data_IF_400978017965
#
_entry.id   IF_400978017965
#
_cell.length_a   1.000
_cell.length_b   1.000
_cell.length_c   1.000
_cell.angle_alpha   90.00
_cell.angle_beta   90.00
_cell.angle_gamma   90.00
#
_symmetry.space_group_name_H-M   'P 1'
#
loop_
_entity.id
_entity.type
_entity.pdbx_description
1 polymer ?
#
# COMPACT_ATOMS: atom_id res chain seq x y z
N UNK A 1 -13.74 -0.59 -10.60
CA UNK A 1 -12.31 -1.11 -10.06
C UNK A 1 -12.23 0.25 -8.59
N UNK A 2 -12.24 -0.60 -7.41
CA UNK A 2 -11.67 1.10 -6.23
C UNK A 2 -10.18 0.27 -5.67
N UNK A 3 -10.04 0.85 -4.70
CA UNK A 3 -9.07 0.25 -3.83
C UNK A 3 -9.59 -0.01 -2.48
N UNK A 4 -9.57 -1.49 -2.05
CA UNK A 4 -10.05 -1.72 -0.79
C UNK A 4 -8.63 -1.80 0.26
N UNK A 5 -9.29 -1.44 1.40
CA UNK A 5 -8.42 -1.78 2.60
C UNK A 5 -9.21 -2.27 3.66
N UNK A 6 -8.95 -3.59 3.97
CA UNK A 6 -9.82 -4.32 4.35
C UNK A 6 -9.16 -4.77 5.67
N UNK A 7 -9.82 -5.23 6.82
CA UNK A 7 -9.77 -5.38 8.40
C UNK A 7 -10.05 -6.87 8.55
N UNK A 8 -9.02 -7.44 9.27
CA UNK A 8 -9.22 -9.23 10.02
C UNK A 8 -9.39 -8.56 11.27
N UNK A 9 -10.84 -9.33 11.78
CA UNK A 9 -11.39 -9.01 13.10
C UNK A 9 -10.37 -10.24 13.76
N UNK A 10 -9.63 -10.06 14.98
CA UNK A 10 -8.78 -10.76 15.96
C UNK A 10 -8.88 -10.81 17.08
N UNK A 11 -10.22 -10.80 17.89
CA UNK A 11 -10.35 -10.34 19.07
C UNK A 11 -9.15 -11.20 20.11
N UNK A 12 -8.90 -10.02 21.04
CA UNK A 12 -7.50 -10.00 22.00
C UNK A 12 -6.29 -10.49 21.11
N UNK A 13 -5.91 -9.93 20.08
CA UNK A 13 -5.11 -9.56 19.43
C UNK A 13 -4.19 -8.79 20.40
N UNK A 14 -2.51 -8.50 20.35
CA UNK A 14 -1.81 -7.79 20.85
C UNK A 14 -1.74 -6.85 20.02
N UNK A 15 -1.22 -5.53 20.45
CA UNK A 15 -0.81 -4.23 19.39
C UNK A 15 0.51 -4.83 18.70
N UNK A 16 0.84 -4.53 17.51
CA UNK A 16 1.92 -4.74 16.85
C UNK A 16 2.81 -4.10 16.76
N UNK A 17 3.82 -3.91 15.51
CA UNK A 17 4.85 -2.71 15.49
C UNK A 17 5.17 -3.23 14.10
N UNK A 18 5.41 -2.14 13.33
CA UNK A 18 6.17 -2.67 12.07
C UNK A 18 7.70 -2.79 12.32
N UNK A 19 8.37 -3.48 11.51
CA UNK A 19 10.24 -3.58 11.75
C UNK A 19 10.23 -4.15 10.19
N UNK A 20 11.47 -4.86 9.95
CA UNK A 20 12.30 -5.41 8.82
C UNK A 20 11.31 -6.06 7.84
N UNK A 21 10.89 -6.19 6.96
CA UNK A 21 10.21 -7.10 5.83
C UNK A 21 8.65 -6.57 6.26
N UNK A 22 8.14 -5.44 7.02
CA UNK A 22 6.40 -4.82 7.07
C UNK A 22 6.45 -3.75 6.38
N UNK A 23 4.97 -3.37 6.26
CA UNK A 23 4.26 -2.09 5.69
C UNK A 23 4.71 -0.93 7.09
N UNK A 24 4.72 -0.02 6.81
CA UNK A 24 4.97 0.85 7.94
C UNK A 24 4.02 2.08 7.70
N UNK A 25 3.72 1.89 6.77
CA UNK A 25 2.95 3.50 6.29
C UNK A 25 2.41 3.33 4.95
N UNK A 26 0.53 3.71 4.78
CA UNK A 26 -0.03 3.83 3.68
C UNK A 26 -0.43 5.09 3.32
N UNK A 27 0.27 5.52 1.74
CA UNK A 27 0.35 6.65 1.72
C UNK A 27 -1.07 6.93 0.19
N UNK A 28 -1.69 7.97 0.65
CA UNK A 28 -3.63 8.69 0.25
C UNK A 28 -3.13 9.68 -0.87
N UNK A 29 -3.99 9.35 -1.79
CA UNK A 29 -4.02 10.62 -2.58
C UNK A 29 -5.07 11.36 -2.08
N UNK A 30 -4.71 12.86 -1.95
CA UNK A 30 -6.01 13.87 -1.98
C UNK A 30 -5.84 15.15 -3.32
N UNK A 31 -6.67 15.62 -3.62
CA UNK A 31 -6.99 17.05 -4.69
C UNK A 31 -5.82 17.76 -4.00
N UNK A 32 -5.67 18.35 -3.24
CA UNK A 32 -5.21 19.67 -2.85
C UNK A 32 -4.83 20.01 -1.67
N UNK A 33 -4.20 21.10 -1.09
CA UNK A 33 -3.65 21.39 0.32
C UNK A 33 -5.09 21.86 0.64
N UNK A 34 -6.18 22.50 0.62
CA UNK A 34 -7.62 23.01 1.07
C UNK A 34 -7.80 21.07 1.74
N UNK A 35 -7.67 19.93 0.73
CA UNK A 35 -8.14 18.94 1.17
C UNK A 35 -7.38 18.30 2.36
N UNK A 36 -6.20 19.02 3.02
CA UNK A 36 -5.30 18.81 3.65
C UNK A 36 -5.99 18.86 5.17
N UNK A 37 -6.05 20.15 4.62
CA UNK A 37 -6.83 20.93 5.82
C UNK A 37 -7.84 20.29 5.99
N UNK A 38 -8.93 20.37 5.45
CA UNK A 38 -10.32 20.00 5.93
C UNK A 38 -10.16 18.07 6.69
N UNK A 39 -9.10 17.74 6.51
CA UNK A 39 -8.77 16.38 6.99
C UNK A 39 -7.65 16.43 8.15
N UNK A 40 -6.87 17.53 8.24
CA UNK A 40 -6.39 17.82 9.75
C UNK A 40 -8.11 18.27 10.83
N UNK A 41 -8.13 18.87 10.14
CA UNK A 41 -9.92 19.63 10.79
C UNK A 41 -10.38 18.36 11.23
N UNK A 42 -11.06 17.06 10.31
CA UNK A 42 -11.54 16.34 10.45
C UNK A 42 -11.61 15.17 11.72
N UNK A 43 -9.88 15.09 11.16
CA UNK A 43 -9.18 14.41 12.35
C UNK A 43 -9.22 14.98 13.82
N UNK A 44 -8.78 15.56 13.89
CA UNK A 44 -8.67 16.32 15.41
C UNK A 44 -10.14 16.54 15.78
N UNK A 45 -11.31 16.85 15.44
CA UNK A 45 -12.53 16.81 15.76
C UNK A 45 -12.95 15.14 16.17
N UNK A 46 -12.29 14.00 15.86
CA UNK A 46 -12.02 12.80 16.12
C UNK A 46 -10.79 12.40 17.39
N UNK A 47 -10.33 13.08 17.74
CA UNK A 47 -9.08 13.28 18.66
C UNK A 47 -7.73 12.56 17.87
N UNK A 48 -7.78 12.74 17.01
CA UNK A 48 -6.28 12.01 16.32
C UNK A 48 -5.54 13.09 15.95
N UNK A 49 -4.23 12.74 16.28
CA UNK A 49 -3.51 14.00 16.19
C UNK A 49 -2.63 13.66 15.02
N UNK A 50 -2.13 14.96 14.31
CA UNK A 50 -1.85 14.82 13.05
C UNK A 50 -0.53 15.78 12.72
N UNK A 51 0.43 15.57 11.80
CA UNK A 51 1.62 16.15 11.64
C UNK A 51 1.65 16.21 10.20
N UNK A 52 1.95 17.95 9.88
CA UNK A 52 2.52 18.34 8.73
C UNK A 52 3.66 17.95 7.94
N UNK A 53 3.57 17.09 7.38
CA UNK A 53 4.82 16.79 6.43
C UNK A 53 5.14 17.55 5.36
N UNK A 54 5.90 18.04 4.69
CA UNK A 54 6.53 18.97 3.74
C UNK A 54 5.44 18.60 2.87
N UNK A 55 5.14 16.93 1.95
CA UNK A 55 4.83 17.03 1.26
C UNK A 55 2.83 16.76 1.48
N UNK A 56 2.58 16.47 2.78
CA UNK A 56 1.30 15.84 2.86
C UNK A 56 0.73 15.93 4.82
N UNK A 57 0.14 15.26 5.00
CA UNK A 57 0.01 15.31 6.31
C UNK A 57 -0.35 13.70 6.98
N UNK A 58 0.83 13.61 7.82
CA UNK A 58 0.50 11.93 8.68
C UNK A 58 -0.05 12.32 9.75
N UNK A 59 -1.08 10.83 9.64
CA UNK A 59 -1.35 10.22 11.81
C UNK A 59 -1.51 9.19 11.29
N UNK A 60 -1.54 8.44 12.35
CA UNK A 60 -1.92 7.48 13.06
C UNK A 60 -3.45 6.59 13.48
N UNK A 61 -3.64 5.53 12.79
CA UNK A 61 -4.82 4.92 13.18
C UNK A 61 -5.50 4.82 14.70
N UNK A 62 -6.28 4.14 15.45
CA UNK A 62 -6.14 4.10 16.42
C UNK A 62 -5.25 3.02 16.97
N UNK A 63 -4.87 1.83 16.18
CA UNK A 63 -3.89 0.97 16.49
C UNK A 63 -2.83 1.39 16.69
N UNK A 64 -2.54 2.25 15.88
CA UNK A 64 -0.99 2.66 15.29
C UNK A 64 -0.51 2.40 13.90
N UNK A 65 -1.19 2.26 13.38
CA UNK A 65 -0.71 2.29 11.78
C UNK A 65 -0.71 3.51 11.31
N UNK A 66 0.43 4.00 10.65
CA UNK A 66 0.81 5.18 10.15
C UNK A 66 0.21 5.99 8.68
N UNK A 67 -0.57 6.73 8.75
CA UNK A 67 -1.47 7.09 7.12
C UNK A 67 -0.57 8.61 6.84
N UNK A 68 -0.60 8.76 5.61
CA UNK A 68 -0.23 9.88 5.25
C UNK A 68 -1.00 10.11 3.76
N UNK A 69 -1.77 11.11 3.92
CA UNK A 69 -2.45 12.19 3.11
C UNK A 69 -1.44 13.04 2.26
N UNK A 70 -0.93 12.89 0.96
CA UNK A 70 -0.63 13.23 -0.41
C UNK A 70 -1.38 14.18 -1.24
N UNK A 71 -0.97 15.51 -1.70
CA UNK A 71 -1.09 16.19 -2.65
C UNK A 71 -0.73 15.53 -3.80
N UNK A 72 -1.90 15.39 -4.70
CA UNK A 72 -1.40 14.61 -5.84
C UNK A 72 -1.72 15.36 -7.45
N UNK A 73 -0.71 16.11 -7.92
CA UNK A 73 -0.52 16.65 -8.63
C UNK A 73 -0.29 16.00 -10.79
N UNK A 74 -0.60 14.70 -10.17
CA UNK A 74 -0.37 13.92 -11.59
C UNK A 74 -1.62 14.00 -12.17
N UNK A 75 -1.67 13.14 -13.60
CA UNK A 75 -2.93 12.47 -14.49
C UNK A 75 -3.27 11.28 -14.15
N UNK A 76 -3.52 10.62 -13.15
CA UNK A 76 -3.92 9.41 -12.93
C UNK A 76 -5.44 9.62 -12.91
N UNK A 77 -6.40 8.33 -13.16
CA UNK A 77 -7.42 9.04 -12.94
C UNK A 77 -7.84 9.16 -11.57
N UNK A 78 -8.76 9.82 -10.93
CA UNK A 78 -9.41 9.80 -10.07
C UNK A 78 -10.13 9.39 -9.56
N UNK A 79 -10.02 8.04 -8.43
CA UNK A 79 -11.48 7.68 -7.62
C UNK A 79 -11.88 8.19 -6.72
N UNK A 80 -12.92 8.68 -6.84
CA UNK A 80 -13.49 9.53 -5.92
C UNK A 80 -14.88 9.16 -5.11
N UNK A 81 -14.59 8.19 -3.92
CA UNK A 81 -16.10 7.88 -3.41
C UNK A 81 -16.87 9.23 -2.99
N UNK A 82 -18.57 8.36 -3.10
CA UNK A 82 -19.32 9.47 -2.61
C UNK A 82 -19.47 9.26 -0.70
N UNK A 83 -19.33 10.40 -0.30
CA UNK A 83 -19.74 10.13 1.08
C UNK A 83 -20.37 11.35 1.41
N UNK A 84 -21.75 11.46 2.53
CA UNK A 84 -22.44 12.69 3.08
C UNK A 84 -21.42 13.39 3.99
N UNK A 85 -20.61 13.47 3.92
CA UNK A 85 -20.12 14.25 5.25
C UNK A 85 -18.42 14.49 4.95
N UNK A 86 -18.35 13.85 3.52
CA UNK A 86 -16.70 14.23 2.97
C UNK A 86 -17.42 14.56 1.23
N UNK A 87 -17.38 16.63 1.47
CA UNK A 87 -17.27 16.99 -0.22
C UNK A 87 -16.38 16.45 -1.52
N UNK A 88 -16.47 16.23 -2.26
CA UNK A 88 -15.84 15.31 -3.11
C UNK A 88 -14.37 16.12 -3.64
N UNK A 89 -14.40 17.43 -3.30
CA UNK A 89 -13.02 17.90 -3.75
C UNK A 89 -12.26 17.73 -2.28
N UNK A 90 -12.58 17.35 -1.68
CA UNK A 90 -11.74 16.77 -0.38
C UNK A 90 -11.60 15.04 0.03
N UNK A 91 -12.00 14.49 -0.74
CA UNK A 91 -12.24 13.22 -0.57
C UNK A 91 -11.00 12.84 -0.99
N UNK A 92 -10.45 11.49 -0.54
CA UNK A 92 -9.19 10.91 -0.83
C UNK A 92 -9.64 10.26 -2.52
N UNK A 93 -8.32 10.10 -3.02
CA UNK A 93 -8.54 9.82 -4.50
C UNK A 93 -7.69 8.20 -4.50
N UNK A 94 -7.98 7.50 -3.59
CA UNK A 94 -7.64 5.95 -3.90
C UNK A 94 -5.97 6.26 -3.06
N UNK A 95 -5.43 5.07 -2.97
CA UNK A 95 -4.08 4.52 -2.74
C UNK A 95 -3.02 5.25 -3.71
N UNK A 96 -1.95 6.42 -2.68
CA UNK A 96 -0.58 6.60 -3.72
C UNK A 96 0.29 5.16 -3.84
N UNK A 97 0.30 4.64 -2.95
CA UNK A 97 1.40 4.11 -2.53
C UNK A 97 1.65 3.02 -1.04
N UNK A 98 2.84 2.97 -0.55
CA UNK A 98 3.17 2.28 0.47
C UNK A 98 4.65 2.43 0.75
N UNK A 99 4.67 3.06 2.18
CA UNK A 99 6.45 2.56 2.16
C UNK A 99 6.18 1.48 3.29
N UNK A 100 7.87 0.63 3.13
CA UNK A 100 7.97 -0.94 4.58
C UNK A 100 9.21 -0.71 4.24
N UNK A 101 9.67 -1.06 5.38
CA UNK A 101 10.99 -1.28 6.17
C UNK A 101 11.57 -2.54 5.65
N UNK A 102 12.57 -2.67 4.83
CA UNK A 102 13.71 -3.26 4.37
C UNK A 102 15.10 -2.88 4.69
N UNK A 103 15.56 -4.40 5.57
CA UNK A 103 16.95 -4.83 5.62
C UNK A 103 17.82 -4.92 4.21
N UNK A 104 17.51 -5.28 3.33
CA UNK A 104 18.22 -5.75 2.21
C UNK A 104 17.36 -4.59 1.01
N UNK A 105 17.56 -3.68 0.59
CA UNK A 105 16.61 -2.93 -0.38
C UNK A 105 16.89 -3.18 -1.77
N UNK A 106 18.14 -3.58 -1.95
CA UNK A 106 18.97 -3.99 -2.44
C UNK A 106 18.42 -5.43 -3.66
N UNK A 107 18.39 -6.50 -2.41
CA UNK A 107 17.40 -7.41 -3.07
C UNK A 107 15.90 -7.54 -3.67
N UNK A 108 15.22 -6.68 -2.81
CA UNK A 108 14.25 -6.28 -2.91
C UNK A 108 13.50 -5.70 -4.55
N UNK A 109 15.12 -4.27 -4.58
CA UNK A 109 14.81 -3.90 -5.85
C UNK A 109 14.66 -4.28 -7.36
N UNK A 110 15.70 -5.97 -6.91
CA UNK A 110 15.99 -6.66 -8.12
C UNK A 110 14.53 -7.02 -8.46
N UNK A 111 13.95 -7.52 -7.81
CA UNK A 111 12.70 -8.46 -7.79
C UNK A 111 11.34 -7.15 -8.44
N UNK A 112 11.59 -5.69 -7.68
CA UNK A 112 10.34 -4.74 -8.41
C UNK A 112 11.07 -4.28 -9.87
N UNK A 113 12.02 -4.77 -10.01
CA UNK A 113 12.31 -3.81 -11.87
C UNK A 113 12.33 -4.99 -12.37
N UNK A 114 13.03 -6.32 -11.97
CA UNK A 114 12.61 -7.47 -13.30
C UNK A 114 11.92 -8.27 -13.16
N UNK A 115 10.81 -8.32 -12.20
CA UNK A 115 9.78 -9.60 -11.79
C UNK A 115 9.07 -8.66 -11.99
N UNK A 116 8.48 -7.55 -10.92
CA UNK A 116 7.21 -6.60 -11.01
C UNK A 116 7.20 -5.52 -12.11
N UNK A 117 8.24 -5.25 -12.84
CA UNK A 117 7.99 -4.06 -13.61
C UNK A 117 8.03 -2.70 -13.02
N UNK A 118 8.43 -2.44 -11.85
CA UNK A 118 8.60 -1.24 -11.51
C UNK A 118 10.22 -0.49 -11.93
N UNK A 119 9.45 0.80 -12.08
CA UNK A 119 10.62 1.51 -12.60
C UNK A 119 11.05 2.25 -10.92
N UNK A 120 12.89 2.28 -11.34
CA UNK A 120 13.37 3.00 -9.90
C UNK A 120 13.30 4.88 -10.37
N UNK A 121 12.99 5.77 -9.61
CA UNK A 121 12.70 7.24 -9.50
C UNK A 121 13.59 7.81 -8.80
N UNK A 122 13.38 7.81 -7.58
CA UNK A 122 13.95 8.60 -6.06
C UNK A 122 14.83 7.88 -5.56
N UNK A 123 15.86 7.76 -4.99
CA UNK A 123 16.85 7.22 -4.04
C UNK A 123 15.74 6.21 -2.95
N UNK A 124 15.28 4.98 -2.82
CA UNK A 124 14.18 4.21 -1.87
C UNK A 124 13.14 4.21 -2.76
N UNK A 125 12.83 4.96 -3.79
CA UNK A 125 11.40 4.98 -4.35
C UNK A 125 11.05 4.25 -5.63
N UNK A 126 10.21 3.34 -5.77
CA UNK A 126 9.52 2.56 -7.26
C UNK A 126 8.68 2.86 -7.58
N UNK A 127 8.19 3.67 -9.37
CA UNK A 127 6.98 3.64 -9.26
C UNK A 127 6.46 2.56 -10.35
N UNK A 128 4.68 2.01 -9.87
CA UNK A 128 4.60 0.91 -10.75
C UNK A 128 3.46 1.56 -12.03
N UNK A 129 4.10 2.03 -13.00
CA UNK A 129 2.73 2.52 -14.19
C UNK A 129 1.95 1.43 -14.22
N UNK A 130 0.37 1.39 -14.51
CA UNK A 130 -0.69 1.06 -15.57
C UNK A 130 -1.69 1.87 -16.14
N UNK A 131 -1.90 1.24 -16.76
CA UNK A 131 -2.94 1.81 -17.79
C UNK A 131 -3.54 3.13 -17.78
N UNK A 132 -4.55 3.03 -16.05
CA UNK A 132 -5.09 4.18 -15.43
C UNK A 132 -4.61 4.91 -14.77
N UNK A 133 -3.52 4.62 -13.90
CA UNK A 133 -2.99 4.59 -12.31
C UNK A 133 -1.79 3.87 -12.17
N UNK A 134 -0.68 4.96 -11.63
CA UNK A 134 0.39 4.52 -11.34
C UNK A 134 0.22 3.91 -9.29
N UNK A 135 1.21 3.18 -8.88
CA UNK A 135 1.52 2.95 -7.63
C UNK A 135 3.04 3.15 -7.02
N UNK A 136 2.86 3.88 -5.99
CA UNK A 136 4.27 3.94 -5.69
C UNK A 136 4.74 2.96 -4.44
N UNK A 137 5.76 2.32 -4.28
CA UNK A 137 6.31 1.69 -2.77
C UNK A 137 7.49 2.23 -2.61
N UNK A 138 8.03 2.42 -1.71
CA UNK A 138 9.51 3.01 -0.82
C UNK A 138 9.67 2.31 -0.07
N UNK A 139 11.05 1.87 0.21
CA UNK A 139 11.73 1.34 1.43
C UNK A 139 12.32 2.22 1.79
N UNK A 140 12.21 1.51 3.19
CA UNK A 140 12.87 2.73 4.14
C UNK A 140 13.60 1.51 5.20
N UNK A 141 14.48 2.52 5.61
CA UNK A 141 15.72 1.39 6.50
C UNK A 141 14.88 1.09 7.69
N UNK A 142 14.87 0.11 8.51
CA UNK A 142 14.31 -0.71 9.14
C UNK A 142 14.98 0.16 10.47
N UNK A 143 14.00 0.14 11.97
CA UNK A 143 14.44 0.27 12.91
C UNK A 143 14.99 -0.86 13.85
N UNK A 144 15.52 -0.34 14.65
CA UNK A 144 16.57 -1.47 15.32
C UNK A 144 15.98 -2.76 15.96
N UNK A 145 14.68 -2.21 16.80
CA UNK A 145 13.63 -3.17 16.53
C UNK A 145 12.59 -4.03 15.83
N UNK A 146 12.84 -5.00 16.35
CA UNK A 146 12.43 -6.36 15.89
C UNK A 146 10.54 -5.77 15.62
N UNK A 147 10.31 -6.23 14.12
CA UNK A 147 8.78 -6.18 14.12
C UNK A 147 7.40 -7.36 15.08
N UNK A 148 6.89 -6.97 15.15
CA UNK A 148 5.74 -7.71 15.93
C UNK A 148 4.43 -7.71 15.20
N UNK A 149 4.43 -8.31 13.90
CA UNK A 149 3.12 -8.82 13.12
C UNK A 149 1.75 -9.55 13.77
N UNK A 150 0.40 -7.94 14.40
CA UNK A 150 -0.37 -8.54 14.68
C UNK A 150 -1.00 -6.96 14.75
N UNK A 151 -2.65 -6.92 15.44
CA UNK A 151 -3.04 -5.90 15.11
C UNK A 151 -2.07 -4.37 14.81
N UNK A 152 -3.43 -3.72 14.29
CA UNK A 152 -2.38 -2.37 13.45
C UNK A 152 -1.13 -2.59 12.96
N UNK A 153 -1.00 -4.05 12.04
CA UNK A 153 0.37 -3.98 10.86
C UNK A 153 -0.43 -4.38 9.86
N UNK A 154 0.45 -4.51 8.89
CA UNK A 154 -0.23 -4.38 7.42
C UNK A 154 0.38 -5.95 6.72
N UNK A 155 -0.75 -6.72 6.85
CA UNK A 155 -0.49 -7.81 6.26
C UNK A 155 -0.09 -8.29 4.53
N UNK A 156 -0.28 -7.68 3.91
CA UNK A 156 0.07 -7.51 2.69
C UNK A 156 -0.25 -6.54 1.67
N UNK A 157 0.39 -6.59 0.77
CA UNK A 157 -0.20 -5.53 -0.46
C UNK A 157 -0.46 -6.55 -1.88
N UNK A 158 -1.49 -5.59 -2.14
CA UNK A 158 -2.36 -6.42 -3.07
C UNK A 158 -2.03 -5.33 -4.46
N UNK A 159 -1.16 -6.08 -5.74
CA UNK A 159 -1.62 -5.57 -6.73
C UNK A 159 -2.15 -6.00 -7.96
N UNK A 160 -2.55 -5.13 -8.69
CA UNK A 160 -3.54 -5.33 -9.59
C UNK A 160 -3.25 -6.20 -10.64
N UNK A 161 -3.97 -7.17 -11.02
CA UNK A 161 -3.37 -7.95 -12.25
C UNK A 161 -4.66 -8.46 -13.31
N UNK A 162 -4.71 -8.93 -14.40
CA UNK A 162 -5.84 -9.09 -15.21
C UNK A 162 -5.77 -10.77 -15.25
N UNK A 163 -7.20 -11.20 -15.51
CA UNK A 163 -7.61 -12.53 -15.32
C UNK A 163 -6.60 -13.28 -15.99
N UNK A 164 -6.44 -12.73 -17.60
CA UNK A 164 -5.78 -13.33 -18.92
C UNK A 164 -4.21 -13.42 -18.45
N UNK A 165 -3.91 -12.42 -17.64
CA UNK A 165 -2.22 -12.37 -17.01
C UNK A 165 -1.83 -13.14 -15.98
N UNK A 166 -3.16 -13.00 -15.56
CA UNK A 166 -3.04 -14.41 -13.62
C UNK A 166 -1.85 -15.41 -13.71
N UNK A 167 -2.19 -16.52 -14.66
CA UNK A 167 -1.42 -17.71 -15.07
C UNK A 167 0.30 -17.14 -15.59
N UNK A 168 0.46 -16.19 -15.94
CA UNK A 168 1.64 -15.49 -16.49
C UNK A 168 2.09 -15.19 -15.04
N UNK A 169 1.41 -14.04 -14.42
CA UNK A 169 2.19 -14.09 -13.14
C UNK A 169 2.44 -14.88 -12.62
N UNK A 170 1.93 -16.01 -12.00
CA UNK A 170 2.24 -17.14 -11.16
C UNK A 170 3.33 -17.30 -11.78
N UNK A 171 3.57 -17.87 -13.05
CA UNK A 171 4.85 -18.55 -13.24
C UNK A 171 6.35 -17.45 -13.25
N UNK A 172 6.05 -16.42 -13.46
CA UNK A 172 7.13 -15.18 -13.71
C UNK A 172 7.23 -15.00 -11.86
N UNK A 173 6.35 -14.99 -11.12
CA UNK A 173 7.22 -14.94 -9.95
C UNK A 173 8.20 -16.57 -9.25
N UNK A 174 7.63 -17.42 -9.91
CA UNK A 174 7.83 -18.78 -9.97
C UNK A 174 9.05 -18.77 -10.05
N UNK A 175 9.54 -18.69 -11.22
CA UNK A 175 10.82 -18.87 -12.30
C UNK A 175 11.93 -17.79 -11.66
N UNK A 176 11.31 -16.50 -11.02
CA UNK A 176 12.35 -15.73 -10.54
C UNK A 176 12.78 -16.24 -9.32
N UNK A 177 12.12 -17.97 -8.94
CA UNK A 177 12.93 -18.16 -7.55
C UNK A 177 11.94 -17.72 -6.36
N UNK A 178 10.97 -16.96 -6.27
CA UNK A 178 10.03 -16.65 -5.43
C UNK A 178 8.82 -17.84 -5.43
N UNK A 179 8.53 -17.85 -3.84
CA UNK A 179 7.89 -19.03 -3.81
C UNK A 179 6.35 -18.74 -3.39
N UNK A 180 5.48 -18.40 -4.86
CA UNK A 180 4.59 -18.23 -5.11
C UNK A 180 3.58 -19.65 -5.00
N UNK A 181 2.70 -19.13 -3.95
CA UNK A 181 1.44 -19.90 -3.77
C UNK A 181 0.60 -20.37 -5.15
N UNK A 182 0.28 -21.32 -5.74
CA UNK A 182 -1.02 -21.89 -6.47
C UNK A 182 -1.73 -20.64 -6.55
N UNK A 183 -2.33 -20.44 -7.83
CA UNK A 183 -3.51 -19.21 -8.61
C UNK A 183 -5.42 -19.76 -7.02
N UNK A 184 -4.98 -19.07 -6.48
CA UNK A 184 -6.17 -19.52 -4.78
C UNK A 184 -7.38 -18.27 -5.88
N UNK A 185 -8.68 -19.52 -5.56
CA UNK A 185 -10.00 -18.77 -6.18
C UNK A 185 -10.68 -17.97 -5.09
N UNK A 186 -10.76 -16.73 -4.59
CA UNK A 186 -11.11 -15.71 -3.95
C UNK A 186 -13.03 -15.77 -4.30
N UNK A 187 -13.66 -16.12 -5.06
CA UNK A 187 -14.64 -15.95 -5.55
C UNK A 187 -15.07 -14.82 -6.23
N UNK A 188 -14.29 -13.58 -5.67
CA UNK A 188 -14.68 -12.29 -5.97
C UNK A 188 -13.51 -11.71 -7.05
N UNK A 189 -12.41 -12.89 -7.07
CA UNK A 189 -10.82 -12.29 -7.57
C UNK A 189 -10.18 -13.36 -7.80
N UNK A 190 -9.04 -13.65 -8.12
CA UNK A 190 -8.07 -14.39 -8.30
C UNK A 190 -6.59 -14.21 -7.68
N UNK A 191 -6.14 -15.26 -6.97
CA UNK A 191 -5.04 -14.44 -5.99
C UNK A 191 -3.53 -15.63 -6.20
N UNK A 192 -2.62 -14.75 -5.65
CA UNK A 192 -1.36 -15.38 -6.04
C UNK A 192 -0.53 -14.82 -4.71
N UNK A 193 -0.35 -15.23 -3.93
CA UNK A 193 0.75 -14.85 -2.92
C UNK A 193 2.49 -15.40 -2.73
N UNK A 194 2.87 -14.42 -3.13
CA UNK A 194 4.47 -14.80 -2.15
C UNK A 194 4.74 -13.35 -1.08
N UNK A 195 5.90 -13.62 -1.00
CA UNK A 195 6.84 -13.22 -0.18
C UNK A 195 8.03 -12.50 -1.09
N UNK A 196 8.03 -10.81 -0.88
CA UNK A 196 9.54 -10.82 -1.89
C UNK A 196 10.73 -10.50 -0.98
N UNK A 197 11.70 -9.98 -1.42
CA UNK A 197 12.98 -10.80 -0.68
C UNK A 197 13.02 -10.03 0.91
N UNK A 198 12.43 -8.54 1.02
CA UNK A 198 12.65 -7.71 2.07
C UNK A 198 11.74 -8.41 3.01
N UNK A 199 10.59 -8.73 2.67
CA UNK A 199 9.92 -9.94 4.14
C UNK A 199 8.42 -9.57 3.40
N UNK A 200 8.12 -8.46 2.75
CA UNK A 200 6.42 -7.57 2.97
C UNK A 200 6.35 -9.19 1.67
N UNK A 201 4.55 -9.49 2.57
CA UNK A 201 3.72 -10.39 1.49
C UNK A 201 3.24 -9.68 0.14
N UNK A 202 3.58 -9.75 -0.77
CA UNK A 202 2.57 -9.27 -2.20
C UNK A 202 1.40 -10.75 -2.30
N UNK A 203 0.55 -9.91 -2.85
CA UNK A 203 -0.54 -10.16 -3.59
C UNK A 203 -0.62 -9.55 -4.68
N UNK A 204 -0.67 -10.82 -5.91
CA UNK A 204 -1.16 -10.09 -7.28
C UNK A 204 -2.79 -10.74 -7.38
N UNK A 205 -3.84 -9.79 -7.16
CA UNK A 205 -5.05 -10.17 -7.82
C UNK A 205 -5.63 -9.62 -8.85
N UNK A 206 -6.85 -10.32 -9.30
CA UNK A 206 -7.61 -10.24 -10.60
C UNK A 206 -8.21 -8.87 -10.31
N UNK A 207 -8.72 -7.91 -10.93
CA UNK A 207 -9.96 -7.18 -10.89
C UNK A 207 -11.26 -7.52 -11.15
N UNK A 208 -11.59 -8.79 -10.64
CA UNK A 208 -12.75 -9.51 -10.82
C UNK A 208 -12.44 -10.98 -10.76
N UNK A 209 -13.52 -11.93 -10.97
CA UNK A 209 -13.39 -13.44 -11.54
C UNK A 209 -13.53 -13.83 -12.66
#
# INVERSE_FOLDING_TARGET
PGFDLTFFEYPGARKGRAGAGMVHRILWRVASGDALDFWKKRLADNSIETERTPDGLLFADPEGLHHELLVYGGTDERLVPGHIEVPPEFALQGFHGARAYSASPQVTAQVLEEVMGFTPSEPGEWILEGDQRSGVYYLDPPPEERGIPSAGTVHHIAWASTLEQHDDWQRRVTEAGLHATPVIDRFYFRAIYNREPGGVLFELATMGP
#
